data_IF_627616470427
#
_entry.id   IF_627616470427
#
_cell.length_a   1.000
_cell.length_b   1.000
_cell.length_c   1.000
_cell.angle_alpha   90.00
_cell.angle_beta   90.00
_cell.angle_gamma   90.00
#
_symmetry.space_group_name_H-M   'P 1'
#
loop_
_entity.id
_entity.type
_entity.pdbx_description
1 polymer ?
#
# COMPACT_ATOMS: atom_id res chain seq x y z
N UNK A 1 0.07 -62.74 8.19
CA UNK A 1 -0.22 -61.80 8.99
C UNK A 1 -0.30 -60.95 7.88
N UNK A 2 -1.11 -59.64 7.51
CA UNK A 2 -1.81 -58.78 6.62
C UNK A 2 -1.17 -57.75 7.04
N UNK A 3 -0.15 -57.20 6.13
CA UNK A 3 0.72 -55.75 6.36
C UNK A 3 -0.67 -54.91 5.86
N UNK A 4 -1.02 -54.43 6.39
CA UNK A 4 -1.67 -52.73 6.84
C UNK A 4 -0.81 -51.50 5.44
N UNK A 5 -1.31 -51.11 4.34
CA UNK A 5 -0.45 -50.31 3.54
C UNK A 5 -1.48 -49.07 3.96
N UNK A 6 -0.98 -48.31 5.03
CA UNK A 6 -1.34 -46.97 4.99
C UNK A 6 -1.08 -45.42 4.18
N UNK A 7 -1.89 -45.49 3.06
CA UNK A 7 -1.48 -44.42 2.00
C UNK A 7 -1.73 -43.16 2.99
N UNK A 8 -0.98 -42.53 3.36
CA UNK A 8 -1.13 -40.73 3.84
C UNK A 8 -1.38 -40.17 2.74
N UNK A 9 -2.76 -39.89 2.04
CA UNK A 9 -2.98 -39.31 1.62
C UNK A 9 -2.97 -37.57 1.82
N UNK A 10 -1.91 -36.83 1.53
CA UNK A 10 -1.94 -35.52 2.41
C UNK A 10 -2.52 -34.75 0.94
N UNK A 11 -3.54 -34.26 1.43
CA UNK A 11 -4.36 -33.27 0.41
C UNK A 11 -3.45 -31.62 0.77
N UNK A 12 -2.51 -31.72 0.03
CA UNK A 12 -2.55 -30.06 -0.12
C UNK A 12 -3.13 -29.09 -0.64
N UNK A 13 -4.33 -28.72 0.40
CA UNK A 13 -4.97 -27.73 0.23
C UNK A 13 -4.10 -26.19 -0.17
N UNK A 14 -4.48 -26.47 -1.82
CA UNK A 14 -3.83 -24.82 -2.46
C UNK A 14 -5.18 -24.17 -1.93
N UNK A 15 -5.26 -23.05 -0.96
CA UNK A 15 -5.95 -21.94 -0.73
C UNK A 15 -5.43 -21.27 -2.19
N UNK A 16 -6.72 -21.49 -2.98
CA UNK A 16 -6.31 -20.54 -3.95
C UNK A 16 -6.49 -19.37 -4.22
N UNK A 17 -5.65 -18.31 -2.91
CA UNK A 17 -5.82 -16.88 -2.25
C UNK A 17 -6.36 -15.91 -3.61
N UNK A 18 -7.94 -15.79 -4.35
CA UNK A 18 -8.04 -15.35 -5.78
C UNK A 18 -7.30 -14.09 -5.59
N UNK A 19 -6.90 -14.62 -7.04
CA UNK A 19 -5.75 -13.32 -7.44
C UNK A 19 -6.84 -12.37 -7.87
N UNK A 20 -6.16 -10.98 -7.58
CA UNK A 20 -7.43 -9.93 -7.81
C UNK A 20 -7.05 -9.68 -9.13
N UNK A 21 -7.74 -9.17 -9.99
CA UNK A 21 -7.71 -8.37 -11.77
C UNK A 21 -7.09 -6.92 -11.18
N UNK A 22 -5.51 -7.04 -11.63
CA UNK A 22 -5.13 -5.73 -11.60
C UNK A 22 -5.38 -5.09 -12.99
N UNK A 23 -5.50 -3.81 -12.94
CA UNK A 23 -5.40 -2.52 -13.92
C UNK A 23 -4.38 -3.12 -15.02
N UNK A 24 -5.07 -3.00 -16.67
CA UNK A 24 -3.86 -3.77 -17.73
C UNK A 24 -2.29 -2.28 -17.97
N UNK A 25 -3.08 -1.02 -17.23
CA UNK A 25 -1.65 -0.41 -17.13
C UNK A 25 -1.25 0.05 -16.09
N UNK A 26 -1.41 -1.28 -14.77
CA UNK A 26 -0.82 -0.78 -13.50
C UNK A 26 0.34 -0.54 -13.39
N UNK A 27 0.92 -1.43 -14.36
CA UNK A 27 2.85 -1.13 -14.74
C UNK A 27 3.21 0.32 -15.01
N UNK A 28 2.44 0.59 -15.71
CA UNK A 28 3.09 1.91 -16.45
C UNK A 28 2.70 2.89 -15.43
N UNK A 29 1.87 2.94 -14.78
CA UNK A 29 1.04 4.36 -13.93
C UNK A 29 1.62 4.12 -12.78
N UNK A 30 2.31 2.38 -11.94
CA UNK A 30 3.57 2.91 -10.90
C UNK A 30 4.42 3.29 -11.42
N UNK A 31 5.23 3.22 -12.69
CA UNK A 31 6.27 3.45 -13.00
C UNK A 31 6.43 5.50 -13.29
N UNK A 32 4.80 5.74 -14.00
CA UNK A 32 4.73 7.18 -13.62
C UNK A 32 4.74 7.98 -12.30
N UNK A 33 4.08 7.26 -11.51
CA UNK A 33 3.72 7.66 -10.21
C UNK A 33 5.63 7.89 -9.52
N UNK A 34 6.13 6.55 -9.41
CA UNK A 34 7.80 6.82 -9.20
C UNK A 34 8.32 8.09 -9.37
N UNK A 35 7.87 8.93 -10.97
CA UNK A 35 8.75 9.65 -11.60
C UNK A 35 8.01 11.08 -11.15
N UNK A 36 6.57 11.06 -10.97
CA UNK A 36 6.06 12.29 -10.26
C UNK A 36 6.71 12.88 -9.52
N UNK A 37 6.97 14.47 -9.47
CA UNK A 37 7.31 14.88 -8.20
C UNK A 37 6.44 14.78 -7.20
N UNK A 38 6.73 14.89 -5.88
CA UNK A 38 5.90 14.50 -4.36
C UNK A 38 5.92 15.59 -3.55
N UNK A 39 5.12 16.39 -2.54
CA UNK A 39 4.96 17.44 -1.84
C UNK A 39 5.30 18.35 -2.44
N UNK A 40 5.31 18.85 -3.56
CA UNK A 40 5.18 20.55 -4.01
C UNK A 40 4.34 20.76 -3.52
N UNK A 41 3.67 21.99 -3.46
CA UNK A 41 3.17 22.71 -3.14
C UNK A 41 1.72 22.55 -4.46
N UNK A 42 0.55 22.72 -4.51
CA UNK A 42 -0.97 22.24 -5.06
C UNK A 42 -1.36 23.33 -5.08
N UNK A 43 -1.45 24.48 -6.46
CA UNK A 43 -2.34 26.01 -5.82
C UNK A 43 -3.69 25.41 -6.17
N UNK A 44 -3.94 24.39 -7.12
CA UNK A 44 -5.20 24.16 -7.16
C UNK A 44 -6.02 23.70 -6.03
N UNK A 45 -5.16 23.51 -4.85
CA UNK A 45 -5.72 22.39 -3.53
C UNK A 45 -5.28 23.70 -2.38
N UNK A 46 -5.77 23.11 -1.33
CA UNK A 46 -5.31 23.49 0.25
C UNK A 46 -3.44 23.09 0.66
N UNK A 47 -3.30 22.26 -0.46
CA UNK A 47 -1.95 21.59 0.26
C UNK A 47 -0.50 22.65 -0.13
N UNK A 48 -0.24 23.32 0.80
CA UNK A 48 0.99 24.24 0.64
C UNK A 48 2.68 23.34 0.61
N UNK A 49 2.47 21.99 0.18
CA UNK A 49 3.91 21.32 0.16
C UNK A 49 3.67 20.68 1.30
N UNK A 50 4.69 20.06 1.78
CA UNK A 50 5.45 19.63 2.92
C UNK A 50 6.02 20.38 4.19
N UNK A 51 5.36 20.67 5.64
CA UNK A 51 5.40 21.58 6.49
C UNK A 51 7.14 21.56 6.45
N UNK A 52 7.77 20.26 6.76
CA UNK A 52 9.43 20.37 6.60
C UNK A 52 9.91 19.98 5.39
N UNK A 53 9.59 21.39 4.52
CA UNK A 53 10.50 20.90 3.11
C UNK A 53 11.56 20.21 3.59
N UNK A 54 12.46 20.74 4.26
CA UNK A 54 13.71 19.77 4.40
C UNK A 54 13.82 18.05 4.47
N UNK A 55 12.65 17.87 4.50
CA UNK A 55 12.10 16.19 4.68
C UNK A 55 11.97 16.09 3.63
N UNK A 56 11.49 16.70 2.78
CA UNK A 56 10.65 16.21 1.15
C UNK A 56 11.90 15.33 0.38
N UNK A 57 12.98 15.32 0.29
CA UNK A 57 13.98 14.13 -0.50
C UNK A 57 13.67 12.94 0.05
N UNK A 58 13.84 12.86 1.77
CA UNK A 58 13.70 11.73 2.22
C UNK A 58 12.29 11.05 1.52
N UNK A 59 11.16 12.13 2.64
CA UNK A 59 9.75 11.49 2.08
C UNK A 59 9.58 11.04 0.22
N UNK A 60 10.39 11.55 -0.18
CA UNK A 60 10.10 11.14 -1.65
C UNK A 60 10.87 9.89 -1.72
N UNK A 61 12.08 9.86 -1.19
CA UNK A 61 12.25 8.23 -1.15
C UNK A 61 11.51 6.89 -0.59
N UNK A 62 10.90 7.42 0.76
CA UNK A 62 10.12 6.38 1.60
C UNK A 62 8.88 5.77 0.62
N UNK A 63 8.39 7.48 -0.25
CA UNK A 63 7.19 7.12 -0.85
C UNK A 63 7.30 6.23 -2.27
N UNK A 64 8.26 6.46 -2.64
CA UNK A 64 9.06 6.05 -3.88
C UNK A 64 9.26 4.36 -3.81
N UNK A 65 9.47 3.92 -2.64
CA UNK A 65 9.42 2.20 -2.10
C UNK A 65 8.36 1.75 -2.33
N UNK A 66 7.16 2.09 -2.16
CA UNK A 66 5.80 1.77 -2.14
C UNK A 66 5.78 1.51 -3.43
N UNK A 67 5.26 1.99 -4.85
CA UNK A 67 4.99 1.93 -5.72
C UNK A 67 6.06 0.67 -6.55
N UNK A 68 7.43 0.80 -5.85
CA UNK A 68 7.89 -0.55 -6.20
C UNK A 68 7.68 -1.98 -5.64
N UNK A 69 7.25 -2.17 -4.25
CA UNK A 69 6.43 -2.91 -3.57
C UNK A 69 5.60 -3.39 -4.34
N UNK A 70 4.18 -2.54 -4.75
CA UNK A 70 3.12 -2.91 -5.91
C UNK A 70 3.41 -3.38 -6.85
N UNK A 71 4.69 -3.19 -7.82
CA UNK A 71 5.20 -3.56 -8.78
C UNK A 71 5.10 -5.56 -8.92
N UNK A 72 5.70 -5.69 -7.81
CA UNK A 72 6.70 -6.65 -7.45
C UNK A 72 5.23 -7.65 -7.19
N UNK A 73 4.08 -7.23 -6.53
CA UNK A 73 2.95 -7.96 -5.63
C UNK A 73 1.99 -8.29 -7.57
N UNK A 74 2.44 -6.88 -8.18
CA UNK A 74 1.31 -6.78 -9.22
C UNK A 74 1.55 -7.76 -10.00
N UNK A 75 3.00 -8.46 -10.61
CA UNK A 75 3.57 -9.05 -11.24
C UNK A 75 3.41 -10.58 -10.81
N UNK A 76 4.14 -10.77 -9.33
CA UNK A 76 3.95 -12.09 -8.90
C UNK A 76 2.55 -12.80 -8.11
N UNK A 77 2.26 -11.86 -7.47
CA UNK A 77 1.39 -12.76 -6.66
C UNK A 77 0.07 -11.51 -6.52
N UNK A 78 -0.31 -11.07 -7.44
CA UNK A 78 -1.48 -9.88 -7.08
C UNK A 78 -3.11 -10.32 -6.12
N UNK A 79 -2.88 -10.43 -5.00
CA UNK A 79 -3.83 -10.49 -4.33
C UNK A 79 -4.17 -9.61 -3.63
N UNK A 80 -5.21 -9.26 -3.25
CA UNK A 80 -5.90 -8.04 -2.06
C UNK A 80 -4.96 -8.17 -1.09
N UNK A 81 -4.95 -9.00 -0.08
CA UNK A 81 -4.08 -9.02 0.42
C UNK A 81 -2.78 -8.90 0.90
N UNK A 82 -1.90 -8.54 -0.18
CA UNK A 82 -0.69 -8.85 -0.98
C UNK A 82 -0.57 -7.53 -0.76
N UNK A 83 -0.98 -6.55 -1.65
CA UNK A 83 -1.33 -5.10 -1.80
C UNK A 83 -1.85 -4.61 -0.53
N UNK A 84 -2.89 -5.49 0.65
CA UNK A 84 -2.96 -4.87 1.87
C UNK A 84 -2.11 -4.74 2.78
N UNK A 85 -0.63 -5.59 2.35
CA UNK A 85 0.79 -5.91 3.20
C UNK A 85 1.77 -4.48 2.83
N UNK A 86 2.01 -4.52 1.26
CA UNK A 86 2.50 -3.43 0.84
C UNK A 86 1.99 -2.15 1.18
N UNK A 87 0.72 -1.72 1.91
CA UNK A 87 0.02 -0.34 2.19
C UNK A 87 0.62 0.09 3.21
N UNK A 88 0.58 -1.55 4.33
CA UNK A 88 1.01 -0.94 5.68
C UNK A 88 2.51 -1.31 5.59
N UNK A 89 3.33 -2.14 5.10
CA UNK A 89 4.56 -1.61 5.15
C UNK A 89 5.17 -0.43 4.67
N UNK A 90 4.54 0.52 3.43
CA UNK A 90 4.59 1.63 3.12
C UNK A 90 4.23 2.81 4.14
N UNK A 91 3.36 2.73 4.96
CA UNK A 91 2.67 3.48 5.72
C UNK A 91 3.97 3.73 6.92
N UNK A 92 4.11 2.33 7.12
CA UNK A 92 5.49 2.14 8.38
C UNK A 92 6.54 2.83 8.34
N UNK A 93 7.26 3.31 7.21
CA UNK A 93 7.99 4.11 6.55
C UNK A 93 8.41 5.40 7.32
N UNK A 94 6.95 6.02 7.08
CA UNK A 94 6.82 7.41 7.92
C UNK A 94 6.38 7.22 9.35
N UNK A 95 6.23 6.20 10.03
CA UNK A 95 6.16 6.33 11.88
C UNK A 95 7.61 7.09 12.27
N UNK A 96 8.46 6.86 12.32
CA UNK A 96 9.85 7.65 12.80
C UNK A 96 9.24 9.14 12.76
N UNK A 97 8.41 9.55 11.88
CA UNK A 97 8.26 11.07 11.50
C UNK A 97 6.97 11.17 12.32
N UNK A 98 6.06 10.71 12.76
CA UNK A 98 4.84 10.79 12.70
C UNK A 98 4.44 11.96 13.36
N UNK A 99 5.41 12.82 14.48
CA UNK A 99 4.87 13.59 15.09
C UNK A 99 5.38 15.00 14.65
N UNK A 100 6.24 14.69 13.74
CA UNK A 100 6.64 16.03 12.67
C UNK A 100 5.59 16.28 11.70
N UNK A 101 5.23 15.19 11.18
CA UNK A 101 3.61 15.40 10.63
C UNK A 101 2.79 15.94 10.97
N UNK A 102 2.18 17.72 10.41
CA UNK A 102 0.81 18.28 10.60
C UNK A 102 -0.24 16.94 9.81
N UNK A 103 -1.59 17.65 9.96
CA UNK A 103 -2.55 16.64 9.56
C UNK A 103 -2.61 17.24 8.02
N UNK A 104 -2.09 18.51 7.21
CA UNK A 104 -2.10 18.07 5.69
C UNK A 104 -0.88 16.90 5.00
N UNK A 105 0.30 17.33 5.96
CA UNK A 105 0.99 16.16 5.34
C UNK A 105 0.65 14.60 5.39
N UNK A 106 -0.24 14.35 6.58
CA UNK A 106 -0.65 13.38 6.87
C UNK A 106 -1.50 12.79 5.55
N UNK A 107 -3.00 13.57 5.81
CA UNK A 107 -3.51 13.40 4.83
C UNK A 107 -2.83 13.18 3.12
N UNK A 108 -2.04 14.03 2.77
CA UNK A 108 -1.22 14.31 1.70
C UNK A 108 -0.62 12.59 1.52
N UNK A 109 -0.26 11.99 2.52
CA UNK A 109 0.76 10.66 2.48
C UNK A 109 -0.31 9.55 2.43
N UNK A 110 -1.56 9.51 2.80
CA UNK A 110 -2.71 8.85 2.99
C UNK A 110 -3.72 8.56 1.13
N UNK A 111 -3.48 10.22 0.76
CA UNK A 111 -3.90 10.01 -0.95
C UNK A 111 -3.18 9.90 -2.02
N UNK A 112 -1.38 9.42 -1.47
CA UNK A 112 -0.61 9.05 -2.53
C UNK A 112 -1.02 7.62 -2.68
N UNK A 113 -1.46 6.94 -1.25
CA UNK A 113 -1.66 5.62 -1.31
C UNK A 113 -2.72 5.44 -1.52
N UNK A 114 -3.89 6.32 -1.95
CA UNK A 114 -5.25 6.22 -2.61
C UNK A 114 -4.76 6.33 -4.17
N UNK A 115 -4.18 6.97 -4.55
CA UNK A 115 -3.31 7.18 -6.14
C UNK A 115 -2.54 5.67 -6.21
N UNK A 116 -1.58 5.00 -5.50
CA UNK A 116 -1.42 3.51 -5.34
C UNK A 116 -2.70 2.27 -5.79
N UNK A 117 -3.24 2.62 -4.65
CA UNK A 117 -4.92 1.79 -4.88
C UNK A 117 -5.14 1.50 -6.42
N UNK A 118 -5.40 3.26 -7.03
CA UNK A 118 -6.10 3.45 -8.15
C UNK A 118 -5.47 2.63 -9.12
N UNK A 119 -3.90 3.15 -9.17
CA UNK A 119 -3.30 2.65 -10.44
C UNK A 119 -3.15 0.68 -10.26
N UNK A 120 -3.86 0.27 -9.18
CA UNK A 120 -3.92 -1.33 -9.62
C UNK A 120 -5.38 -1.92 -9.24
N UNK A 121 -6.10 -1.19 -8.79
CA UNK A 121 -7.33 -1.27 -9.03
C UNK A 121 -8.04 -1.71 -7.73
N UNK A 122 -6.95 -1.55 -6.68
CA UNK A 122 -7.61 -1.97 -5.36
C UNK A 122 -8.45 -1.05 -4.90
N UNK A 123 -9.80 -1.55 -4.41
CA UNK A 123 -11.15 -0.55 -4.46
C UNK A 123 -11.02 -0.24 -2.92
N UNK A 124 -10.25 -0.69 -1.74
CA UNK A 124 -10.22 -0.69 -0.42
C UNK A 124 -8.79 -0.92 0.45
N UNK A 125 -8.37 0.44 1.62
CA UNK A 125 -7.42 -0.08 2.24
C UNK A 125 -7.41 -1.14 3.33
N UNK A 126 -8.14 -1.65 3.42
CA UNK A 126 -9.30 -2.47 4.48
C UNK A 126 -8.64 -1.74 6.08
N UNK A 127 -8.74 -0.57 5.90
CA UNK A 127 -8.79 0.75 7.13
C UNK A 127 -7.71 0.84 7.22
N UNK A 128 -6.29 0.82 6.53
CA UNK A 128 -4.92 0.54 7.02
C UNK A 128 -4.34 2.36 6.94
N UNK A 129 -5.27 3.12 5.81
CA UNK A 129 -5.13 4.38 6.01
C UNK A 129 -5.83 5.07 7.21
N UNK A 130 -6.86 4.88 7.73
CA UNK A 130 -7.50 5.28 8.93
C UNK A 130 -6.75 4.87 10.21
N UNK A 131 -5.67 3.48 10.53
CA UNK A 131 -5.31 3.36 11.29
C UNK A 131 -4.20 3.37 11.21
N UNK A 132 -3.74 4.28 10.36
CA UNK A 132 -2.38 4.90 10.20
C UNK A 132 -2.75 6.32 10.92
N UNK A 133 -3.50 7.29 10.18
CA UNK A 133 -3.61 8.57 10.34
C UNK A 133 -4.63 9.05 11.85
N UNK A 134 -5.60 7.61 12.42
CA UNK A 134 -6.11 8.37 13.49
C UNK A 134 -5.91 7.33 14.33
N UNK A 135 -5.30 6.14 14.42
CA UNK A 135 -4.81 5.17 15.33
C UNK A 135 -6.01 4.61 15.40
N UNK A 136 -7.20 4.31 14.61
CA UNK A 136 -8.79 3.78 14.38
C UNK A 136 -8.91 3.24 13.52
N UNK A 137 -9.61 1.87 13.10
CA UNK A 137 -10.65 1.93 11.88
C UNK A 137 -11.97 2.14 12.63
N UNK A 138 -12.84 2.80 11.58
CA UNK A 138 -14.21 3.45 11.95
C UNK A 138 -15.04 1.63 11.56
N UNK A 139 -14.63 1.23 10.61
CA UNK A 139 -15.29 0.07 10.35
C UNK A 139 -15.02 -1.12 10.84
N UNK A 140 -13.85 -1.09 11.84
CA UNK A 140 -13.48 -2.18 12.64
C UNK A 140 -14.81 -2.78 13.89
N UNK A 141 -16.07 -3.32 13.50
CA UNK A 141 -16.81 -3.42 15.10
C UNK A 141 -15.90 -4.01 16.03
N UNK A 142 -16.15 -2.90 17.44
CA UNK A 142 -15.71 -3.22 18.57
C UNK A 142 -16.27 -4.76 18.84
#
# INVERSE_FOLDING_TARGET
MKAFLTLFLIASSYIACGQMKVNKDAQSKLKAFIKKSKFDAEPATSFNGLSHANLKPQFNSLLNAAPKDFLVTAVHQPTEEKFQQDIGKGLSRFNPFYLQLDSEDQDRICGYFEELMDCVGLQSSNGKLNEWRYGFNPSKKQ
#
